data_IF_050100270002
#
_entry.id   IF_050100270002
#
_cell.length_a   1.000
_cell.length_b   1.000
_cell.length_c   1.000
_cell.angle_alpha   90.00
_cell.angle_beta   90.00
_cell.angle_gamma   90.00
#
_symmetry.space_group_name_H-M   'P 1'
#
loop_
_entity.id
_entity.type
_entity.pdbx_description
1 polymer ?
#
# COMPACT_ATOMS: atom_id res chain seq x y z
N UNK A 1 -2.99 -18.37 1.49
CA UNK A 1 -4.32 -17.73 1.32
C UNK A 1 -4.84 -17.43 0.49
N UNK A 2 -4.46 -17.06 -0.67
CA UNK A 2 -5.06 -16.37 -1.83
C UNK A 2 -5.50 -17.84 -2.85
N UNK A 3 -4.87 -19.23 -2.77
CA UNK A 3 -4.76 -20.27 -3.04
C UNK A 3 -6.26 -20.96 -2.49
N UNK A 4 -7.14 -20.83 -1.57
CA UNK A 4 -8.29 -20.97 -0.72
C UNK A 4 -9.36 -19.66 -0.83
N UNK A 5 -8.71 -18.80 -0.84
CA UNK A 5 -9.92 -17.72 -1.20
C UNK A 5 -10.10 -17.52 -2.36
N UNK A 6 -9.13 -17.63 -3.19
CA UNK A 6 -9.33 -17.44 -4.52
C UNK A 6 -11.07 -18.41 -5.29
N UNK A 7 -10.55 -19.72 -5.45
CA UNK A 7 -11.68 -20.55 -5.92
C UNK A 7 -12.96 -20.13 -5.36
N UNK A 8 -12.83 -19.65 -3.80
CA UNK A 8 -14.08 -19.57 -3.41
C UNK A 8 -14.97 -17.99 -4.15
N UNK A 9 -14.02 -16.76 -3.82
CA UNK A 9 -14.92 -15.66 -4.38
C UNK A 9 -14.99 -16.37 -6.14
N UNK A 10 -14.21 -16.89 -6.43
CA UNK A 10 -14.46 -16.83 -8.30
C UNK A 10 -15.63 -17.40 -8.30
N UNK A 11 -16.41 -18.28 -7.37
CA UNK A 11 -17.57 -19.34 -7.54
C UNK A 11 -18.67 -18.59 -6.77
N UNK A 12 -18.27 -17.28 -6.68
CA UNK A 12 -19.48 -16.26 -6.12
C UNK A 12 -19.79 -15.17 -6.84
N UNK A 13 -18.83 -14.78 -7.44
CA UNK A 13 -18.57 -13.65 -8.30
C UNK A 13 -18.62 -13.91 -9.74
N UNK A 14 -18.24 -15.05 -10.13
CA UNK A 14 -17.87 -15.31 -11.38
C UNK A 14 -17.17 -14.45 -12.10
N UNK A 15 -16.70 -14.33 -14.00
CA UNK A 15 -16.27 -13.53 -14.44
C UNK A 15 -15.61 -12.13 -14.12
N UNK A 16 -17.43 -11.55 -14.45
CA UNK A 16 -17.12 -9.94 -14.56
C UNK A 16 -17.26 -9.60 -12.79
N UNK A 17 -17.57 -9.98 -12.02
CA UNK A 17 -17.15 -10.05 -10.44
C UNK A 17 -15.96 -9.32 -10.20
N UNK A 18 -15.06 -11.16 -10.55
CA UNK A 18 -13.57 -10.58 -10.77
C UNK A 18 -12.82 -9.68 -11.31
N UNK A 19 -13.34 -9.65 -12.39
CA UNK A 19 -12.98 -8.75 -14.08
C UNK A 19 -13.02 -7.24 -13.18
N UNK A 20 -14.28 -6.80 -12.88
CA UNK A 20 -14.12 -5.56 -12.14
C UNK A 20 -13.32 -5.19 -10.97
N UNK A 21 -13.30 -5.85 -9.58
CA UNK A 21 -12.76 -6.04 -8.32
C UNK A 21 -11.07 -5.87 -9.09
N UNK A 22 -10.80 -6.47 -10.21
CA UNK A 22 -9.49 -6.80 -10.63
C UNK A 22 -8.93 -5.37 -11.41
N UNK A 23 -9.74 -5.01 -12.09
CA UNK A 23 -9.62 -3.50 -13.10
C UNK A 23 -9.73 -2.51 -12.20
N UNK A 24 -10.39 -2.27 -11.20
CA UNK A 24 -10.63 -1.33 -10.19
C UNK A 24 -9.49 -1.08 -9.10
N UNK A 25 -8.56 -2.48 -8.72
CA UNK A 25 -7.90 -3.12 -8.16
C UNK A 25 -6.74 -2.33 -8.51
N UNK A 26 -6.79 -2.71 -9.98
CA UNK A 26 -5.17 -2.15 -10.59
C UNK A 26 -4.92 -0.72 -10.85
N UNK A 27 -6.10 -0.22 -11.06
CA UNK A 27 -6.16 1.89 -10.59
C UNK A 27 -5.46 1.82 -9.70
N UNK A 28 -5.92 1.51 -8.40
CA UNK A 28 -5.25 1.93 -7.06
C UNK A 28 -4.21 1.49 -7.59
N UNK A 29 -3.58 0.20 -7.53
CA UNK A 29 -2.25 -0.02 -7.80
C UNK A 29 -1.43 1.10 -8.69
N UNK A 30 -1.68 1.51 -9.78
CA UNK A 30 -0.92 2.87 -10.72
C UNK A 30 -0.79 3.88 -9.32
N UNK A 31 -2.03 4.07 -8.57
CA UNK A 31 -2.28 5.78 -7.69
C UNK A 31 -1.01 5.44 -6.24
N UNK A 32 -0.91 4.14 -5.91
CA UNK A 32 0.15 3.77 -5.00
C UNK A 32 1.02 3.95 -5.23
N UNK A 33 1.88 3.75 -6.20
CA UNK A 33 2.75 3.30 -6.93
C UNK A 33 3.27 4.88 -7.25
N UNK A 34 2.62 5.64 -7.67
CA UNK A 34 2.85 7.06 -7.98
C UNK A 34 3.11 7.76 -6.57
N UNK A 35 2.07 7.60 -5.41
CA UNK A 35 1.97 7.85 -4.33
C UNK A 35 3.58 7.84 -3.65
N UNK A 36 3.64 6.36 -3.68
CA UNK A 36 5.29 6.09 -2.81
C UNK A 36 6.12 6.32 -3.59
N UNK A 37 6.51 6.73 -4.51
CA UNK A 37 7.47 7.80 -5.35
C UNK A 37 8.98 7.29 -5.39
N UNK A 38 8.93 6.00 -5.04
CA UNK A 38 10.29 5.16 -5.08
C UNK A 38 10.72 5.21 -3.31
N UNK A 39 10.09 6.11 -2.37
CA UNK A 39 10.45 5.96 -1.08
C UNK A 39 10.53 4.55 -0.07
N UNK A 40 10.10 3.51 -0.80
CA UNK A 40 10.41 2.63 -0.55
C UNK A 40 11.74 1.79 -0.30
N UNK A 41 12.20 2.05 -1.55
CA UNK A 41 13.74 1.41 -1.80
C UNK A 41 14.57 2.64 -1.09
N UNK A 42 14.28 3.57 -1.82
CA UNK A 42 15.43 4.64 -0.72
C UNK A 42 15.19 4.59 -0.11
N UNK A 43 14.14 4.86 1.04
CA UNK A 43 14.02 5.12 2.45
C UNK A 43 14.71 3.58 3.46
N UNK A 44 14.41 2.51 3.08
CA UNK A 44 15.01 1.38 3.33
C UNK A 44 16.64 1.24 3.32
N UNK A 45 17.16 2.14 2.20
CA UNK A 45 18.24 2.18 2.28
C UNK A 45 18.68 3.39 3.22
N UNK A 46 18.59 4.06 3.29
CA UNK A 46 19.02 5.26 4.19
C UNK A 46 19.24 5.08 5.85
N UNK A 47 17.50 4.22 6.31
CA UNK A 47 17.76 4.18 7.47
C UNK A 47 18.55 3.27 8.31
N UNK A 48 18.68 1.79 6.64
CA UNK A 48 19.78 0.94 6.88
C UNK A 48 21.10 1.30 6.93
N UNK A 49 21.64 2.44 6.52
CA UNK A 49 22.71 3.31 6.68
C UNK A 49 22.97 3.93 8.05
N UNK A 50 22.14 4.54 8.37
CA UNK A 50 21.93 5.30 10.04
C UNK A 50 21.17 4.67 10.97
N UNK A 51 20.57 3.47 10.86
CA UNK A 51 20.09 2.88 12.11
C UNK A 51 20.54 2.68 13.39
N UNK A 52 21.67 2.80 13.54
CA UNK A 52 22.82 2.69 14.81
C UNK A 52 22.76 4.48 15.53
N UNK A 53 21.82 5.29 14.58
CA UNK A 53 21.74 6.70 14.96
C UNK A 53 20.40 6.96 14.99
N UNK A 54 20.21 7.22 16.24
CA UNK A 54 18.48 7.25 16.67
C UNK A 54 17.65 8.69 16.25
N UNK A 55 19.07 9.77 16.40
CA UNK A 55 18.81 10.91 16.25
C UNK A 55 18.64 11.37 14.39
N UNK A 56 19.27 10.62 14.07
CA UNK A 56 19.82 10.86 12.18
C UNK A 56 18.13 10.57 11.75
N UNK A 57 17.84 8.64 12.36
CA UNK A 57 17.01 8.05 11.55
C UNK A 57 15.65 8.77 11.58
N UNK A 58 15.57 9.41 12.79
CA UNK A 58 14.23 9.87 13.19
C UNK A 58 14.05 10.87 11.94
N UNK A 59 14.90 12.11 12.06
CA UNK A 59 15.08 12.81 10.93
C UNK A 59 14.87 12.46 9.96
N UNK A 60 15.67 11.59 9.16
CA UNK A 60 15.67 11.11 8.02
C UNK A 60 13.81 10.05 7.77
N UNK A 61 13.16 9.12 8.70
CA UNK A 61 12.12 9.09 8.75
C UNK A 61 11.40 10.38 8.60
N UNK A 62 11.02 11.51 9.38
CA UNK A 62 9.97 12.35 8.59
C UNK A 62 10.28 13.00 7.82
N UNK A 63 11.03 13.23 7.25
CA UNK A 63 11.77 14.12 6.39
C UNK A 63 11.14 13.24 4.97
N UNK A 64 11.30 11.80 4.89
CA UNK A 64 10.24 10.77 3.84
C UNK A 64 9.16 10.86 4.21
N UNK A 65 8.60 10.73 5.15
CA UNK A 65 7.09 10.68 5.72
C UNK A 65 6.54 12.12 5.35
N UNK A 66 7.26 13.52 5.18
CA UNK A 66 6.31 14.43 4.81
C UNK A 66 6.20 14.38 3.58
N UNK A 67 7.17 14.21 2.26
CA UNK A 67 7.37 13.44 1.00
C UNK A 67 6.38 12.92 0.75
N UNK A 68 6.26 11.75 1.23
CA UNK A 68 5.13 10.86 1.29
C UNK A 68 3.94 11.51 1.29
N UNK A 69 3.59 12.32 2.48
CA UNK A 69 2.39 13.38 2.74
C UNK A 69 1.80 14.12 1.84
N UNK A 70 2.51 14.80 0.66
CA UNK A 70 2.77 15.52 -0.13
C UNK A 70 2.20 14.50 -1.27
N UNK A 71 3.19 13.89 -1.80
CA UNK A 71 2.16 13.04 -2.89
C UNK A 71 1.24 11.70 -2.70
N UNK A 72 1.27 11.43 -1.52
CA UNK A 72 -0.44 10.98 -1.25
C UNK A 72 -1.58 11.82 -1.35
N UNK A 73 -1.55 13.54 -0.99
CA UNK A 73 -2.37 14.70 -0.92
C UNK A 73 -2.38 14.40 -2.41
N UNK A 74 -1.77 14.74 -3.50
CA UNK A 74 -1.65 15.04 -4.75
C UNK A 74 -2.90 13.31 -5.11
N UNK A 75 -1.88 12.68 -5.11
CA UNK A 75 -2.65 11.24 -6.17
C UNK A 75 -3.82 10.79 -5.02
N UNK A 76 -4.27 11.03 -4.07
CA UNK A 76 -5.88 10.88 -3.41
C UNK A 76 -6.29 11.81 -3.82
N UNK A 77 -6.03 13.02 -4.31
CA UNK A 77 -7.20 14.09 -4.38
C UNK A 77 -7.39 13.32 -6.11
N UNK A 78 -6.39 13.40 -6.72
CA UNK A 78 -6.70 12.94 -8.20
C UNK A 78 -7.45 11.53 -8.50
N UNK A 79 -7.05 10.56 -7.37
CA UNK A 79 -7.68 9.29 -7.52
C UNK A 79 -9.18 9.51 -6.65
N UNK A 80 -9.71 10.39 -5.65
CA UNK A 80 -10.97 10.69 -5.44
C UNK A 80 -11.41 11.16 -6.80
N UNK A 81 -11.34 12.34 -7.51
CA UNK A 81 -11.80 12.82 -8.98
C UNK A 81 -11.84 11.39 -9.60
N UNK A 82 -11.43 10.59 -9.70
CA UNK A 82 -11.64 9.56 -10.49
C UNK A 82 -12.89 8.78 -10.34
N UNK A 83 -12.91 8.59 -9.09
CA UNK A 83 -13.66 7.71 -8.15
C UNK A 83 -15.21 8.57 -8.56
N UNK A 84 -15.38 9.87 -8.23
CA UNK A 84 -16.52 10.66 -8.54
C UNK A 84 -17.14 10.81 -9.80
N UNK A 85 -15.74 10.04 -10.47
CA UNK A 85 -16.57 10.52 -12.31
C UNK A 85 -16.92 9.07 -12.62
N UNK A 86 -16.55 8.17 -12.25
CA UNK A 86 -16.83 6.84 -12.68
C UNK A 86 -18.75 6.38 -12.50
N UNK A 87 -19.22 6.51 -13.55
CA UNK A 87 -20.33 5.89 -13.63
C UNK A 87 -20.87 4.52 -13.14
N UNK A 88 -19.57 3.78 -13.56
CA UNK A 88 -20.16 1.81 -13.68
C UNK A 88 -19.63 1.28 -11.55
N UNK A 89 -18.13 2.29 -11.64
CA UNK A 89 -17.57 1.91 -10.97
C UNK A 89 -16.87 2.29 -9.18
N UNK A 90 -17.88 3.36 -8.86
CA UNK A 90 -17.92 4.40 -7.94
C UNK A 90 -18.31 3.83 -6.56
N UNK A 91 -18.76 2.67 -6.61
CA UNK A 91 -18.87 2.20 -5.08
C UNK A 91 -17.55 1.52 -4.74
N UNK A 92 -17.21 1.17 -5.55
CA UNK A 92 -15.82 0.02 -5.51
C UNK A 92 -14.57 0.85 -5.72
N UNK A 93 -14.41 1.73 -6.69
CA UNK A 93 -13.43 3.06 -6.34
C UNK A 93 -13.70 3.97 -4.95
N UNK A 94 -14.73 4.39 -4.40
CA UNK A 94 -14.69 5.01 -3.23
C UNK A 94 -14.57 3.95 -2.16
N UNK A 95 -14.76 2.61 -1.54
CA UNK A 95 -14.66 1.40 -0.57
C UNK A 95 -12.94 1.04 -1.25
N UNK A 96 -12.01 1.32 -2.47
CA UNK A 96 -10.81 1.08 -2.27
C UNK A 96 -10.09 2.45 -1.91
N UNK A 97 -10.80 3.27 -1.98
CA UNK A 97 -10.20 4.74 -1.57
C UNK A 97 -9.23 4.20 0.41
N UNK A 98 -9.65 3.67 0.43
CA UNK A 98 -9.39 2.66 2.24
C UNK A 98 -7.71 2.39 1.57
N UNK A 99 -7.55 1.65 0.56
CA UNK A 99 -6.50 1.16 0.07
C UNK A 99 -5.29 2.13 -0.52
N UNK A 100 -5.47 3.65 -0.90
CA UNK A 100 -4.96 4.61 -1.00
C UNK A 100 -4.49 5.31 0.48
N UNK A 101 -5.37 5.12 1.56
CA UNK A 101 -5.27 5.73 2.48
C UNK A 101 -3.99 4.92 3.58
N UNK A 102 -4.13 3.72 3.37
CA UNK A 102 -3.34 2.54 3.68
C UNK A 102 -1.82 2.18 2.79
N UNK A 103 -2.22 2.94 1.87
CA UNK A 103 -0.51 3.16 1.44
C UNK A 103 0.49 4.19 1.95
N UNK A 104 -0.34 4.95 2.44
CA UNK A 104 0.19 6.54 2.89
C UNK A 104 0.87 5.60 4.16
N UNK A 105 -0.04 5.17 4.72
CA UNK A 105 0.55 4.61 6.32
C UNK A 105 1.70 3.39 6.23
N UNK A 106 1.94 3.15 4.81
CA UNK A 106 3.01 1.68 5.13
C UNK A 106 4.26 2.27 4.95
N UNK A 107 4.58 1.73 6.07
CA UNK A 107 5.97 2.22 6.88
C UNK A 107 7.23 0.44 6.68
N UNK A 108 6.62 -0.52 6.15
CA UNK A 108 7.20 -1.36 6.06
C UNK A 108 8.87 -1.29 5.70
N UNK A 109 9.32 -1.04 4.62
CA UNK A 109 10.46 -0.06 4.18
C UNK A 109 11.21 0.01 5.74
N UNK A 110 10.74 0.43 6.25
CA UNK A 110 11.49 1.03 7.97
C UNK A 110 11.66 0.32 8.53
N UNK A 111 11.01 -0.92 8.86
CA UNK A 111 11.54 -2.04 9.56
C UNK A 111 12.14 -3.34 8.44
N UNK A 112 11.87 -3.34 7.14
CA UNK A 112 13.06 -3.57 6.43
C UNK A 112 14.33 -3.66 6.85
N UNK A 113 14.89 -1.88 6.79
CA UNK A 113 15.98 -1.54 6.89
C UNK A 113 16.41 -1.85 8.33
N UNK A 114 15.49 -2.07 9.32
CA UNK A 114 15.84 -2.71 10.96
C UNK A 114 15.94 -4.12 10.26
N UNK A 115 15.77 -5.12 9.93
CA UNK A 115 15.73 -6.41 9.46
C UNK A 115 14.99 -7.18 10.20
N UNK A 116 13.94 -6.26 10.33
CA UNK A 116 12.31 -7.29 11.17
C UNK A 116 11.49 -8.07 10.25
N UNK A 117 12.27 -8.80 9.56
CA UNK A 117 11.27 -9.45 8.82
C UNK A 117 10.22 -10.40 9.01
N UNK A 118 10.89 -10.98 10.70
CA UNK A 118 10.03 -11.97 11.20
C UNK A 118 8.79 -11.33 12.11
N UNK A 119 9.06 -10.00 12.53
CA UNK A 119 7.65 -9.08 12.99
C UNK A 119 6.91 -8.72 12.01
N UNK A 120 7.19 -8.71 10.80
CA UNK A 120 6.83 -7.89 9.37
C UNK A 120 5.67 -9.67 8.74
N UNK A 121 6.09 -10.40 8.74
CA UNK A 121 5.67 -12.01 8.33
C UNK A 121 4.50 -12.54 9.16
N UNK A 122 4.63 -12.16 10.46
CA UNK A 122 3.47 -13.07 11.62
C UNK A 122 2.66 -12.48 11.71
N UNK A 123 2.95 -10.54 11.26
CA UNK A 123 1.70 -9.84 11.64
C UNK A 123 0.73 -9.79 10.43
N UNK A 124 1.73 -10.10 8.88
CA UNK A 124 0.52 -10.09 8.10
C UNK A 124 0.24 -11.34 7.86
N UNK A 125 0.86 -12.15 8.57
CA UNK A 125 0.51 -14.21 8.30
C UNK A 125 -1.03 -13.29 9.08
N UNK A 126 -1.28 -13.02 9.76
CA UNK A 126 -2.22 -12.77 11.42
C UNK A 126 -3.21 -12.28 10.30
N UNK A 127 -3.24 -11.02 9.92
CA UNK A 127 -4.10 -10.16 9.27
C UNK A 127 -4.71 -10.72 8.33
N UNK A 128 -3.98 -12.12 7.03
CA UNK A 128 -4.28 -12.50 5.95
C UNK A 128 -5.37 -13.41 6.84
N UNK A 129 -4.90 -14.21 8.09
CA UNK A 129 -5.87 -15.04 8.05
C UNK A 129 -7.35 -14.72 8.59
N UNK A 130 -7.27 -13.13 9.67
CA UNK A 130 -8.34 -13.04 9.87
C UNK A 130 -9.28 -12.19 8.48
N UNK A 131 -8.78 -11.69 7.62
CA UNK A 131 -9.39 -11.08 6.36
C UNK A 131 -10.22 -12.49 5.36
N UNK A 132 -8.96 -13.41 5.51
CA UNK A 132 -9.57 -14.80 5.01
C UNK A 132 -11.31 -15.76 5.56
N UNK A 133 -10.79 -14.99 6.98
CA UNK A 133 -11.95 -15.63 8.10
C UNK A 133 -12.96 -14.37 7.67
N UNK A 134 -13.31 -13.35 7.41
CA UNK A 134 -14.38 -12.27 7.41
C UNK A 134 -14.48 -12.50 5.68
N UNK A 135 -14.07 -12.86 5.11
CA UNK A 135 -13.99 -13.53 3.93
C UNK A 135 -15.21 -14.45 4.10
N UNK A 136 -14.97 -15.93 4.27
CA UNK A 136 -15.58 -16.70 4.14
C UNK A 136 -16.88 -16.33 5.04
N UNK A 137 -16.75 -15.72 6.56
CA UNK A 137 -18.36 -15.21 7.21
C UNK A 137 -19.21 -14.07 6.79
N UNK A 138 -18.87 -13.56 5.56
CA UNK A 138 -19.53 -12.16 5.55
C UNK A 138 -20.14 -12.56 3.77
N UNK A 139 -18.91 -12.98 2.90
CA UNK A 139 -19.25 -13.13 1.76
C UNK A 139 -20.03 -14.59 1.45
N UNK A 140 -21.81 -14.48 0.76
CA UNK A 140 -21.94 -15.47 0.74
C UNK A 140 -23.47 -15.22 -0.93
N UNK A 141 -23.39 -14.23 -1.07
CA UNK A 141 -23.90 -13.27 -2.68
C UNK A 141 -23.12 -12.65 -3.64
N UNK A 142 -23.47 -12.76 -5.00
CA UNK A 142 -22.86 -12.68 -6.17
C UNK A 142 -23.11 -10.60 -5.86
N UNK A 143 -23.83 -9.83 -4.77
CA UNK A 143 -23.69 -8.55 -4.36
C UNK A 143 -22.61 -8.00 -3.34
N UNK A 144 -22.07 -9.16 -2.81
CA UNK A 144 -21.46 -8.81 -1.67
C UNK A 144 -19.75 -8.57 -2.41
N UNK A 145 -19.78 -7.93 -3.60
CA UNK A 145 -18.18 -7.75 -3.83
C UNK A 145 -17.78 -6.50 -3.43
N UNK A 146 -18.91 -5.28 -3.38
CA UNK A 146 -18.16 -4.41 -2.06
C UNK A 146 -17.30 -4.50 -0.95
N UNK A 147 -18.25 -5.13 -0.69
CA UNK A 147 -18.10 -5.98 0.76
C UNK A 147 -16.20 -6.47 1.10
N UNK A 148 -16.36 -7.63 -0.48
CA UNK A 148 -14.94 -8.17 -0.16
C UNK A 148 -13.76 -6.95 -0.79
N UNK A 149 -14.33 -6.27 -1.63
CA UNK A 149 -13.03 -5.42 -1.81
C UNK A 149 -12.88 -4.70 -0.49
N UNK A 150 -14.14 -4.33 0.49
CA UNK A 150 -13.66 -3.41 1.78
C UNK A 150 -12.78 -4.30 2.65
N UNK A 151 -12.86 -5.63 2.77
CA UNK A 151 -11.94 -6.56 3.51
C UNK A 151 -10.73 -6.37 2.94
N UNK A 152 -10.71 -6.53 2.02
CA UNK A 152 -9.41 -6.48 1.26
C UNK A 152 -8.74 -5.40 1.92
N UNK A 153 -9.07 -3.93 1.60
CA UNK A 153 -8.60 -2.95 1.69
C UNK A 153 -8.50 -2.73 3.64
N UNK A 154 -9.78 -3.35 3.97
CA UNK A 154 -9.87 -2.54 5.60
C UNK A 154 -8.11 -3.59 5.92
N UNK A 155 -8.02 -4.91 5.61
CA UNK A 155 -6.86 -6.08 5.78
C UNK A 155 -5.73 -5.00 5.76
N UNK A 156 -5.23 -4.54 4.81
CA UNK A 156 -3.96 -3.63 4.12
C UNK A 156 -4.08 -2.56 5.55
N UNK A 157 -5.00 -1.71 5.54
CA UNK A 157 -5.16 -0.67 6.36
C UNK A 157 -4.62 -0.90 7.69
N UNK A 158 -5.31 -2.29 8.18
CA UNK A 158 -4.93 -2.67 10.12
C UNK A 158 -3.54 -3.03 9.66
N UNK A 159 -2.84 -3.53 8.81
CA UNK A 159 -1.66 -4.26 8.47
C UNK A 159 -0.88 -3.19 8.66
N UNK A 160 -1.03 -1.79 7.91
CA UNK A 160 -0.14 -1.09 8.43
C UNK A 160 0.23 -0.01 9.20
N UNK A 161 -1.13 0.06 9.99
CA UNK A 161 -1.38 0.39 10.91
C UNK A 161 -1.01 0.04 12.11
N UNK A 162 -0.76 -1.29 12.15
CA UNK A 162 -0.35 -1.65 13.39
C UNK A 162 1.17 -1.63 13.25
N UNK A 163 1.96 -0.71 12.23
CA UNK A 163 3.31 -1.06 11.72
C UNK A 163 3.52 0.26 13.11
N UNK A 164 2.87 1.07 13.16
CA UNK A 164 3.30 2.58 13.87
C UNK A 164 3.05 2.14 15.17
N UNK A 165 2.53 1.11 15.86
CA UNK A 165 2.57 0.91 17.21
C UNK A 165 3.95 0.77 18.16
N UNK A 166 4.65 -0.15 16.94
CA UNK A 166 6.11 -0.14 17.53
C UNK A 166 6.92 0.82 16.96
N UNK A 167 6.59 1.96 16.29
CA UNK A 167 7.50 2.59 16.17
C UNK A 167 8.62 3.74 16.64
N UNK A 168 7.64 3.91 17.97
CA UNK A 168 7.90 5.01 19.03
C UNK A 168 9.72 4.20 19.52
N UNK A 169 9.83 2.97 19.53
CA UNK A 169 10.84 2.49 20.01
C UNK A 169 12.21 3.00 18.82
N UNK A 170 11.85 3.07 17.85
CA UNK A 170 12.55 3.41 16.91
C UNK A 170 13.02 4.68 16.89
N UNK A 171 11.91 6.13 16.52
CA UNK A 171 11.75 7.17 16.04
C UNK A 171 11.21 7.99 16.82
N UNK A 172 11.90 9.26 17.16
CA UNK A 172 11.39 10.17 18.08
C UNK A 172 10.85 11.53 17.64
N UNK A 173 10.06 12.23 18.13
CA UNK A 173 9.64 12.97 17.40
C UNK A 173 10.56 14.22 17.08
N UNK A 174 10.54 14.58 15.69
CA UNK A 174 11.64 16.17 15.27
C UNK A 174 10.74 17.05 15.42
N UNK A 175 10.97 18.38 15.27
CA UNK A 175 10.79 19.72 15.18
C UNK A 175 11.04 19.53 13.74
N UNK A 176 9.66 20.11 12.76
CA UNK A 176 9.14 20.28 11.11
C UNK A 176 10.71 21.25 11.22
N UNK A 177 11.31 22.08 11.85
CA UNK A 177 11.72 23.20 11.26
C UNK A 177 13.28 22.99 11.24
N UNK A 178 13.65 21.75 11.61
CA UNK A 178 14.83 20.99 11.39
C UNK A 178 14.90 20.26 10.39
N UNK A 179 13.95 19.80 9.82
CA UNK A 179 14.25 18.97 8.28
C UNK A 179 14.30 19.76 7.44
N UNK A 180 15.35 18.29 6.59
CA UNK A 180 15.74 19.12 5.30
C UNK A 180 15.72 18.18 4.80
N UNK A 181 13.86 18.16 3.56
CA UNK A 181 13.18 17.53 2.85
C UNK A 181 14.06 17.70 1.59
N UNK A 182 14.49 18.46 0.92
CA UNK A 182 14.64 18.72 -0.15
C UNK A 182 16.01 17.85 -0.82
N UNK A 183 16.60 17.12 0.35
CA UNK A 183 17.78 16.64 0.49
C UNK A 183 17.40 15.53 -0.52
N UNK A 184 16.36 15.12 -0.06
CA UNK A 184 16.12 14.00 -0.85
C UNK A 184 15.24 13.71 -1.75
N UNK A 185 14.96 14.63 -2.60
CA UNK A 185 14.06 14.74 -3.81
C UNK A 185 14.48 13.40 -5.16
N UNK A 186 16.11 14.30 -5.58
CA UNK A 186 16.73 13.69 -6.60
C UNK A 186 17.12 12.29 -5.93
N UNK A 187 17.43 11.99 -4.86
CA UNK A 187 17.38 10.17 -5.06
C UNK A 187 16.30 9.28 -4.86
N UNK A 188 15.39 10.27 -4.27
CA UNK A 188 13.84 8.86 -4.61
C UNK A 188 13.40 9.20 -5.72
N UNK A 189 14.04 10.16 -6.54
CA UNK A 189 13.42 10.03 -7.87
C UNK A 189 14.33 8.82 -8.93
N UNK A 190 15.45 8.96 -8.59
CA UNK A 190 16.87 7.78 -9.14
C UNK A 190 16.17 6.35 -8.63
N UNK A 191 15.90 6.10 -7.42
CA UNK A 191 15.20 5.02 -6.97
C UNK A 191 13.27 4.78 -7.67
N UNK A 192 12.44 5.59 -8.16
CA UNK A 192 11.21 5.55 -8.58
C UNK A 192 11.37 4.67 -10.06
N UNK A 193 12.69 5.18 -11.12
CA UNK A 193 12.73 4.54 -12.28
C UNK A 193 12.73 3.37 -12.39
N UNK A 194 13.42 2.42 -11.88
CA UNK A 194 13.13 0.90 -11.63
C UNK A 194 12.28 0.49 -10.74
N UNK A 195 11.59 1.24 -10.38
CA UNK A 195 10.44 0.51 -9.71
C UNK A 195 9.16 0.81 -10.70
N UNK A 196 9.39 2.04 -11.18
CA UNK A 196 8.29 1.91 -12.40
C UNK A 196 8.50 0.81 -13.72
N UNK A 197 9.72 0.64 -14.28
CA UNK A 197 10.12 0.03 -14.96
C UNK A 197 10.02 -1.99 -14.38
N UNK A 198 9.64 -1.98 -13.34
CA UNK A 198 9.34 -3.34 -12.87
C UNK A 198 7.56 -3.41 -13.14
N UNK A 199 6.77 -2.44 -12.47
CA UNK A 199 5.95 -2.28 -12.34
C UNK A 199 4.92 -2.73 -13.96
N UNK A 200 5.66 -1.88 -14.82
CA UNK A 200 5.39 -1.60 -16.38
C UNK A 200 5.33 -3.47 -16.73
N UNK A 201 7.22 -3.62 -16.36
CA UNK A 201 7.14 -5.34 -17.01
C UNK A 201 5.62 -6.38 -15.90
N UNK A 202 5.74 -6.05 -14.75
CA UNK A 202 4.79 -7.36 -14.34
C UNK A 202 3.08 -6.70 -14.91
N UNK A 203 3.46 -5.40 -15.18
CA UNK A 203 1.38 -5.15 -15.72
C UNK A 203 1.54 -6.02 -16.98
N UNK A 204 2.42 -5.74 -17.98
CA UNK A 204 2.80 -6.31 -19.08
C UNK A 204 2.79 -8.18 -19.65
N UNK A 205 3.60 -8.42 -18.73
CA UNK A 205 3.43 -9.80 -18.32
C UNK A 205 2.47 -10.54 -18.44
N UNK A 206 1.18 -10.08 -17.14
CA UNK A 206 0.19 -10.57 -16.89
C UNK A 206 -0.70 -10.15 -17.49
N UNK A 207 -0.70 -9.27 -18.89
CA UNK A 207 -1.89 -9.15 -19.55
C UNK A 207 -1.43 -10.07 -20.80
N UNK A 208 -0.23 -10.20 -20.87
CA UNK A 208 0.15 -11.34 -21.96
C UNK A 208 -0.11 -12.92 -21.94
N UNK A 209 -0.18 -13.25 -20.36
CA UNK A 209 -0.77 -14.46 -20.28
C UNK A 209 -2.11 -14.91 -20.43
N UNK A 210 -2.91 -13.56 -20.62
CA UNK A 210 -4.35 -14.06 -20.54
C UNK A 210 -4.86 -13.19 -22.15
N UNK A 211 -3.75 -13.86 -22.84
CA UNK A 211 -4.36 -14.13 -24.17
C UNK A 211 -3.63 -15.55 -24.79
#
# INVERSE_FOLDING_TARGET
>A
IPMLTNPYVSRIFGADGIGSSRYTAANVTYFTLIGMLGISGYGQREIAICRDDRQKTSAIFWELQLIHLSTFLITGIAYLFLALNSSNYRVFYLVQYISIIASFLDINWFFQAYERFRFIAIRNCVVKLLSMAATFLLIHDSNDLAIYIGITAMSTLISNLSLWVGLHQYVDIVPLKSLQIRRHLKDILIFFIPTIASSVYSILDKSVINW
#
